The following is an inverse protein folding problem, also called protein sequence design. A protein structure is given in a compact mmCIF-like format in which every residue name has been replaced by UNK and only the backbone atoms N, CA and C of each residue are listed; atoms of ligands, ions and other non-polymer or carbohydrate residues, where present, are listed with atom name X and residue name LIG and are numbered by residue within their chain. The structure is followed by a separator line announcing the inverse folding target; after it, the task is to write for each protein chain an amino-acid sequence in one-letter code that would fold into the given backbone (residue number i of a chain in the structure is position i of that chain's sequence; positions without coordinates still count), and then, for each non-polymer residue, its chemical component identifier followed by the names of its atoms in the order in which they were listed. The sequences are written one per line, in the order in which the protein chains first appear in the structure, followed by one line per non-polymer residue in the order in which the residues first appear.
data_IF_143413766818
#
_entry.id   IF_143413766818
#
_cell.length_a   1.000
_cell.length_b   1.000
_cell.length_c   1.000
_cell.angle_alpha   90.00
_cell.angle_beta   90.00
_cell.angle_gamma   90.00
#
_symmetry.space_group_name_H-M   'P 1'
#
loop_
_entity.id
_entity.type
_entity.pdbx_description
1 polymer ?
#
# COMPACT_ATOMS: atom_id res chain seq x y z
N UNK A 1 -2.37 14.55 -18.40
CA UNK A 1 -3.11 13.39 -17.93
C UNK A 1 -3.60 12.91 -16.46
N UNK A 2 -4.91 13.23 -16.46
CA UNK A 2 -4.82 13.31 -14.45
C UNK A 2 -4.69 11.70 -14.15
N UNK A 3 -4.42 11.70 -12.62
CA UNK A 3 -4.09 11.11 -12.64
C UNK A 3 -5.20 10.05 -11.91
N UNK A 4 -5.54 8.60 -11.79
CA UNK A 4 -6.28 8.04 -11.23
C UNK A 4 -6.78 7.62 -10.13
N UNK A 5 -7.73 7.76 -9.58
CA UNK A 5 -7.43 7.56 -7.50
C UNK A 5 -9.21 6.37 -7.63
N UNK A 6 -8.97 5.64 -6.85
CA UNK A 6 -9.63 4.72 -6.36
C UNK A 6 -10.01 4.72 -4.71
N UNK A 7 -11.44 4.78 -4.33
CA UNK A 7 -11.38 4.36 -2.86
C UNK A 7 -11.84 3.51 -2.31
N UNK A 8 -10.44 2.67 -1.66
CA UNK A 8 -10.24 0.89 -1.30
C UNK A 8 -10.29 0.57 0.37
N UNK A 9 -10.38 -0.09 0.15
CA UNK A 9 -10.65 -0.81 1.30
C UNK A 9 -9.11 -2.13 1.69
N UNK A 10 -7.96 -1.59 2.46
CA UNK A 10 -7.13 -2.43 2.47
C UNK A 10 -7.32 -3.17 4.08
N UNK A 11 -7.34 -4.37 4.27
CA UNK A 11 -7.16 -5.48 5.44
C UNK A 11 -6.27 -6.01 5.65
N UNK A 12 -6.15 -6.78 7.15
CA UNK A 12 -5.30 -7.39 7.55
C UNK A 12 -5.93 -9.05 7.01
N UNK A 13 -4.74 -10.09 6.79
CA UNK A 13 -5.19 -10.98 6.18
C UNK A 13 -6.35 -11.93 7.06
N UNK A 14 -6.76 -11.28 7.73
CA UNK A 14 -8.32 -11.91 8.90
C UNK A 14 -9.21 -11.36 8.81
N UNK A 15 -9.18 -9.97 8.09
CA UNK A 15 -10.07 -8.74 7.97
C UNK A 15 -10.55 -8.18 9.57
N UNK A 16 -9.88 -8.89 10.36
CA UNK A 16 -10.24 -8.20 11.61
C UNK A 16 -9.84 -6.45 11.88
N UNK A 17 -8.98 -6.00 10.73
CA UNK A 17 -9.01 -4.62 10.52
C UNK A 17 -9.02 -4.23 8.87
N UNK A 18 -10.11 -3.11 9.21
CA UNK A 18 -9.75 -2.30 7.67
C UNK A 18 -9.99 -1.36 7.75
N UNK A 19 -9.37 -0.28 6.91
CA UNK A 19 -8.87 0.65 6.81
C UNK A 19 -9.61 1.44 5.34
N UNK A 20 -10.50 2.18 4.95
CA UNK A 20 -10.40 3.37 3.99
C UNK A 20 -9.50 3.30 3.41
N UNK A 21 -9.00 3.74 2.49
CA UNK A 21 -7.97 4.91 1.52
C UNK A 21 -8.49 5.28 0.22
N UNK A 22 -8.01 6.13 0.05
CA UNK A 22 -7.99 6.79 -1.58
C UNK A 22 -6.33 6.10 -1.84
N UNK A 23 -6.44 5.35 -2.65
CA UNK A 23 -5.35 5.02 -3.35
C UNK A 23 -5.04 5.74 -4.93
N UNK A 24 -3.71 5.60 -5.03
CA UNK A 24 -3.38 6.14 -6.74
C UNK A 24 -3.32 4.55 -7.39
N UNK A 25 -3.96 4.68 -8.44
CA UNK A 25 -3.98 3.88 -9.58
C UNK A 25 -2.43 4.34 -10.71
N UNK A 26 -1.30 3.44 -10.29
CA UNK A 26 -0.32 3.85 -10.52
C UNK A 26 0.54 2.41 -11.70
N UNK A 27 0.36 2.81 -13.22
CA UNK A 27 0.57 1.68 -13.93
C UNK A 27 2.19 1.02 -14.19
N UNK A 28 3.01 2.31 -13.51
CA UNK A 28 4.04 2.10 -13.75
C UNK A 28 4.87 1.40 -12.34
N UNK A 29 3.59 1.15 -11.60
CA UNK A 29 4.38 0.53 -10.24
C UNK A 29 4.49 -1.02 -10.36
N UNK A 30 5.14 -1.84 -10.14
CA UNK A 30 5.20 -3.07 -10.46
C UNK A 30 4.92 -3.99 -8.99
N UNK A 31 4.61 -3.13 -7.48
CA UNK A 31 4.10 -3.48 -6.88
C UNK A 31 3.28 -2.43 -6.20
N UNK A 32 2.34 -2.78 -5.77
CA UNK A 32 1.55 -2.01 -4.76
C UNK A 32 2.35 -1.73 -3.18
N UNK A 33 2.72 -0.97 -3.07
CA UNK A 33 3.24 -0.35 -2.04
C UNK A 33 2.33 0.66 -1.23
N UNK A 34 2.67 0.27 0.29
CA UNK A 34 1.90 1.35 1.35
C UNK A 34 2.24 2.17 2.02
N UNK A 35 2.10 2.88 3.09
CA UNK A 35 2.46 3.62 3.74
C UNK A 35 3.42 2.76 5.53
N UNK A 36 4.52 2.91 6.05
CA UNK A 36 4.43 1.90 6.96
C UNK A 36 3.66 2.22 8.22
N UNK A 37 3.08 3.32 8.16
CA UNK A 37 1.72 3.92 9.02
C UNK A 37 0.99 3.05 8.80
N UNK A 38 0.62 2.76 7.59
CA UNK A 38 -0.69 2.35 7.49
C UNK A 38 -0.61 0.52 7.68
N UNK A 39 0.38 0.31 7.39
CA UNK A 39 1.18 -0.95 7.43
C UNK A 39 0.92 -1.49 9.37
N UNK A 40 1.05 -0.09 10.13
CA UNK A 40 1.22 -0.22 11.48
C UNK A 40 -0.26 0.07 12.52
N UNK A 41 -1.46 0.41 11.67
CA UNK A 41 -2.61 0.49 11.40
C UNK A 41 -3.35 -1.02 11.42
N UNK A 42 -2.98 -1.11 10.68
CA UNK A 42 -3.27 -2.66 9.90
C UNK A 42 -2.84 -3.94 10.91
N UNK A 43 -1.64 -3.83 11.41
CA UNK A 43 -1.33 -4.47 12.46
C UNK A 43 -0.37 -5.84 11.21
N UNK A 44 -0.28 -5.07 10.40
CA UNK A 44 0.46 -6.48 9.34
C UNK A 44 1.75 -6.96 9.91
N UNK A 45 1.87 -8.09 9.69
CA UNK A 45 2.97 -8.84 9.77
C UNK A 45 3.64 -9.38 8.86
N UNK A 46 5.19 -8.77 9.60
CA UNK A 46 6.63 -8.85 8.63
C UNK A 46 6.72 -10.00 7.83
N UNK A 47 6.56 -10.75 6.76
CA UNK A 47 6.43 -12.34 6.47
C UNK A 47 7.99 -12.47 5.94
N UNK A 48 8.59 -11.56 5.25
CA UNK A 48 9.94 -11.55 4.57
C UNK A 48 10.38 -10.53 4.37
N UNK A 49 11.68 -10.00 3.97
CA UNK A 49 12.05 -8.62 3.37
C UNK A 49 12.77 -9.16 1.81
N UNK A 50 12.80 -8.35 1.28
CA UNK A 50 13.85 -8.36 0.16
C UNK A 50 13.96 -7.12 -0.51
N UNK A 51 14.97 -6.66 -0.90
CA UNK A 51 15.57 -5.10 -1.50
C UNK A 51 14.59 -5.22 -2.51
N UNK A 52 13.80 -3.88 -2.87
CA UNK A 52 13.09 -3.22 -4.41
C UNK A 52 13.88 -2.05 -4.78
N UNK A 53 13.70 -2.42 -5.92
CA UNK A 53 13.80 -1.06 -6.85
C UNK A 53 12.63 -0.39 -7.16
N UNK A 54 12.60 1.13 -6.63
CA UNK A 54 11.27 1.65 -6.71
C UNK A 54 11.47 2.78 -7.55
N UNK A 55 10.62 3.63 -8.29
CA UNK A 55 10.72 4.77 -8.93
C UNK A 55 10.39 5.69 -7.49
N UNK A 56 9.64 5.31 -6.58
CA UNK A 56 9.44 6.46 -5.59
C UNK A 56 10.35 7.07 -4.40
N UNK A 57 10.71 8.06 -5.39
CA UNK A 57 11.84 8.87 -4.50
C UNK A 57 11.27 8.67 -3.06
N UNK A 58 12.48 8.37 -2.35
CA UNK A 58 12.08 8.26 -0.79
C UNK A 58 11.61 9.39 -0.23
N UNK A 59 10.65 10.14 0.28
CA UNK A 59 10.55 11.73 1.22
C UNK A 59 11.79 11.61 2.65
#
# INVERSE_FOLDING_TARGET
MGHVWANTKVGNADLSRVVEVRALVDTDATLTAILKSLANELSLRITGRSRVETGARGY
#
